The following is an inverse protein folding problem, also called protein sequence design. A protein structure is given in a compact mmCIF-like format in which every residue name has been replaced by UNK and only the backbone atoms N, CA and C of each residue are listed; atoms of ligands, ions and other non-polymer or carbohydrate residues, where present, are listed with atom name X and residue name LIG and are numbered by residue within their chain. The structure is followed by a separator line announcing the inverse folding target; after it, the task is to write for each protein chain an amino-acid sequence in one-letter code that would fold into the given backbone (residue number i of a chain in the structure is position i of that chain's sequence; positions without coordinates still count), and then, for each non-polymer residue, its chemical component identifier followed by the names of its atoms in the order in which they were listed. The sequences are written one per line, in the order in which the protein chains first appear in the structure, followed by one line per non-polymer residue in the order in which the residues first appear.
data_IF_573892478594
#
_entry.id   IF_573892478594
#
_cell.length_a   1.000
_cell.length_b   1.000
_cell.length_c   1.000
_cell.angle_alpha   90.00
_cell.angle_beta   90.00
_cell.angle_gamma   90.00
#
_symmetry.space_group_name_H-M   'P 1'
#
loop_
_entity.id
_entity.type
_entity.pdbx_description
1 polymer ?
#
# COMPACT_ATOMS: atom_id res chain seq x y z
N UNK A 1 -13.54 -16.40 -17.35
CA UNK A 1 -12.12 -16.11 -18.07
C UNK A 1 -11.46 -16.13 -16.50
N UNK A 2 -10.00 -17.18 -16.61
CA UNK A 2 -9.10 -17.52 -15.10
C UNK A 2 -8.48 -16.42 -15.09
N UNK A 3 -8.09 -15.94 -14.11
CA UNK A 3 -7.11 -14.21 -13.91
C UNK A 3 -6.47 -14.68 -12.75
N UNK A 4 -5.08 -14.05 -13.22
CA UNK A 4 -3.80 -14.56 -12.38
C UNK A 4 -2.88 -13.24 -11.91
N UNK A 5 -2.52 -13.43 -10.37
CA UNK A 5 -2.52 -11.97 -10.36
C UNK A 5 -0.70 -12.15 -10.07
N UNK A 6 0.00 -10.74 -10.80
CA UNK A 6 2.03 -10.56 -10.96
C UNK A 6 2.06 -10.91 -9.75
N UNK A 7 3.27 -11.75 -9.38
CA UNK A 7 3.72 -11.82 -7.63
C UNK A 7 5.35 -11.06 -8.01
N UNK A 8 5.51 -10.79 -9.13
CA UNK A 8 7.39 -10.19 -9.53
C UNK A 8 7.70 -11.13 -10.43
N UNK A 9 7.68 -11.96 -11.41
CA UNK A 9 7.91 -12.86 -12.01
C UNK A 9 9.24 -12.41 -13.05
N UNK A 10 9.85 -12.83 -13.15
CA UNK A 10 11.29 -12.11 -14.16
C UNK A 10 10.98 -12.24 -15.64
N UNK A 11 10.39 -13.37 -15.70
CA UNK A 11 10.35 -13.45 -17.59
C UNK A 11 8.54 -14.39 -17.79
N UNK A 12 8.17 -13.96 -18.75
CA UNK A 12 7.21 -14.52 -18.85
C UNK A 12 7.16 -15.87 -19.09
N UNK A 13 7.97 -16.96 -19.15
CA UNK A 13 8.36 -17.88 -18.91
C UNK A 13 8.03 -18.35 -17.35
N UNK A 14 8.57 -17.99 -16.91
CA UNK A 14 8.09 -18.36 -15.29
C UNK A 14 6.32 -17.71 -14.99
N UNK A 15 5.50 -17.10 -15.80
CA UNK A 15 4.31 -16.19 -15.15
C UNK A 15 3.60 -17.99 -15.93
N UNK A 16 4.63 -18.46 -17.42
CA UNK A 16 3.53 -19.69 -18.14
C UNK A 16 4.12 -20.72 -17.57
N UNK A 17 5.13 -20.92 -16.27
CA UNK A 17 4.99 -22.21 -15.50
C UNK A 17 4.55 -22.00 -14.66
N UNK A 18 3.89 -21.00 -14.36
CA UNK A 18 3.00 -20.75 -12.97
C UNK A 18 1.29 -21.11 -13.52
N UNK A 19 0.86 -20.41 -14.65
CA UNK A 19 -0.27 -20.22 -15.45
C UNK A 19 -0.87 -21.94 -15.62
N UNK A 20 0.39 -22.55 -16.09
CA UNK A 20 -0.08 -24.15 -17.06
C UNK A 20 0.49 -25.60 -16.24
N UNK A 21 0.25 -26.67 -16.10
CA UNK A 21 0.85 -27.70 -15.84
C UNK A 21 1.66 -28.33 -17.17
N UNK A 22 3.12 -29.20 -16.52
CA UNK A 22 3.67 -29.90 -17.13
C UNK A 22 3.88 -29.26 -18.57
N UNK A 23 4.35 -28.23 -18.86
CA UNK A 23 5.06 -27.23 -20.07
C UNK A 23 6.14 -28.19 -20.98
N UNK A 24 5.84 -28.43 -21.89
CA UNK A 24 7.13 -28.87 -22.67
C UNK A 24 7.84 -27.71 -23.14
N UNK A 25 8.90 -27.38 -23.87
CA UNK A 25 9.73 -26.47 -24.55
C UNK A 25 8.77 -25.57 -25.64
N UNK A 26 8.55 -26.56 -26.42
CA UNK A 26 7.25 -25.77 -27.73
C UNK A 26 6.23 -24.99 -27.35
N UNK A 27 5.68 -26.22 -26.23
CA UNK A 27 4.59 -25.39 -25.41
C UNK A 27 4.92 -24.36 -24.45
N UNK A 28 5.88 -23.91 -24.21
CA UNK A 28 6.31 -22.70 -23.32
C UNK A 28 6.51 -21.38 -24.30
N UNK A 29 6.72 -22.01 -25.60
CA UNK A 29 6.55 -20.70 -26.37
C UNK A 29 5.54 -20.30 -26.75
N UNK A 30 4.77 -21.18 -27.26
CA UNK A 30 3.35 -21.13 -27.43
C UNK A 30 2.52 -20.44 -26.28
N UNK A 31 2.34 -20.47 -25.09
CA UNK A 31 1.91 -19.97 -23.95
C UNK A 31 2.31 -18.61 -23.33
N UNK A 32 4.08 -19.01 -23.96
CA UNK A 32 4.68 -17.46 -23.79
C UNK A 32 4.00 -16.06 -24.78
N UNK A 33 3.50 -16.77 -25.93
CA UNK A 33 3.30 -15.94 -27.17
C UNK A 33 1.60 -15.20 -26.65
N UNK A 34 0.69 -15.98 -26.54
CA UNK A 34 -0.25 -16.15 -26.20
C UNK A 34 -0.87 -15.06 -25.01
N UNK A 35 0.31 -15.24 -24.08
CA UNK A 35 -0.10 -14.96 -22.75
C UNK A 35 0.27 -12.74 -23.34
N UNK A 36 1.43 -13.16 -23.75
CA UNK A 36 1.85 -12.00 -24.03
C UNK A 36 0.88 -11.07 -25.00
N UNK A 37 0.27 -11.77 -25.84
CA UNK A 37 -0.86 -11.34 -26.45
C UNK A 37 -2.28 -10.89 -26.07
N UNK A 38 -2.58 -11.60 -24.79
CA UNK A 38 -3.94 -11.13 -24.05
C UNK A 38 -3.28 -10.11 -22.80
N UNK A 39 -1.98 -10.04 -22.72
CA UNK A 39 -1.41 -8.70 -21.49
C UNK A 39 -0.10 -8.25 -22.26
N UNK A 40 -0.21 -7.24 -22.82
CA UNK A 40 1.02 -6.14 -23.41
C UNK A 40 1.35 -5.84 -22.51
N UNK A 41 1.49 -5.95 -21.39
CA UNK A 41 1.92 -4.81 -20.45
C UNK A 41 3.10 -6.04 -20.04
N UNK A 42 2.84 -7.48 -20.19
CA UNK A 42 4.10 -8.08 -19.95
C UNK A 42 5.22 -8.06 -20.81
N UNK A 43 5.34 -7.12 -22.18
CA UNK A 43 6.84 -7.07 -22.73
C UNK A 43 7.56 -6.14 -22.28
N UNK A 44 7.27 -5.51 -20.77
CA UNK A 44 8.52 -5.18 -19.67
C UNK A 44 7.73 -5.81 -18.63
N UNK A 45 8.16 -6.44 -17.81
CA UNK A 45 7.69 -7.21 -16.66
C UNK A 45 8.27 -6.45 -15.29
N UNK A 46 9.51 -5.44 -15.76
CA UNK A 46 9.93 -4.39 -14.76
C UNK A 46 9.45 -3.58 -14.23
N UNK A 47 8.40 -2.81 -15.35
CA UNK A 47 7.78 -1.99 -15.07
C UNK A 47 6.21 -2.19 -13.70
N UNK A 48 6.15 -3.85 -14.68
CA UNK A 48 4.65 -3.97 -13.60
C UNK A 48 4.81 -4.05 -11.93
N UNK A 49 3.81 -3.58 -11.27
CA UNK A 49 3.55 -3.28 -9.74
C UNK A 49 3.35 -5.02 -9.60
N UNK A 50 3.80 -5.57 -8.75
CA UNK A 50 2.95 -6.85 -7.67
C UNK A 50 1.48 -6.98 -7.40
N UNK A 51 0.63 -7.56 -7.84
CA UNK A 51 -0.58 -7.43 -7.76
C UNK A 51 -1.42 -7.00 -8.40
N UNK A 52 -0.06 -7.00 -9.48
CA UNK A 52 -1.59 -6.56 -11.08
C UNK A 52 -2.01 -7.83 -11.66
N UNK A 53 -3.40 -7.52 -12.47
CA UNK A 53 -3.85 -8.66 -12.87
C UNK A 53 -3.51 -9.08 -13.82
N UNK A 54 -3.62 -10.48 -14.06
CA UNK A 54 -3.14 -11.03 -15.74
C UNK A 54 -4.29 -12.16 -16.28
N UNK A 55 -4.11 -11.87 -17.21
CA UNK A 55 -5.46 -12.66 -18.37
C UNK A 55 -4.58 -14.19 -18.37
N UNK A 56 -5.69 -14.69 -18.63
CA UNK A 56 -4.76 -16.43 -18.89
C UNK A 56 -6.23 -16.54 -19.72
N UNK A 57 -4.46 -16.76 -21.22
CA UNK A 57 -5.31 -17.11 -22.19
C UNK A 57 -5.96 -18.94 -22.39
N UNK A 58 -6.91 -19.11 -23.01
CA UNK A 58 -7.74 -20.34 -22.97
C UNK A 58 -6.68 -20.94 -24.52
N UNK A 59 -6.46 -21.62 -24.07
CA UNK A 59 -5.35 -22.72 -25.08
C UNK A 59 -5.69 -24.44 -24.93
N UNK A 60 -6.55 -24.46 -26.17
CA UNK A 60 -7.03 -25.81 -26.38
C UNK A 60 -5.97 -27.02 -25.73
N UNK A 61 -4.91 -26.69 -25.90
CA UNK A 61 -3.88 -27.95 -25.91
C UNK A 61 -2.67 -27.93 -24.28
N UNK A 62 -3.31 -26.62 -23.76
CA UNK A 62 -2.62 -26.35 -22.14
C UNK A 62 -3.32 -26.89 -21.27
N UNK A 63 -2.93 -27.47 -20.01
CA UNK A 63 -3.97 -27.48 -18.87
C UNK A 63 -3.72 -26.41 -17.92
N UNK A 64 -4.61 -25.86 -17.88
CA UNK A 64 -3.88 -24.66 -16.65
C UNK A 64 -4.29 -25.12 -15.06
N UNK A 65 -2.75 -24.56 -14.31
CA UNK A 65 -2.54 -24.93 -13.29
C UNK A 65 -3.82 -25.12 -12.07
N UNK A 66 -4.66 -25.48 -11.85
CA UNK A 66 -5.55 -25.79 -11.02
C UNK A 66 -4.97 -25.34 -9.54
N UNK A 67 -4.53 -24.70 -9.48
CA UNK A 67 -3.83 -24.13 -7.88
C UNK A 67 -5.51 -23.68 -7.38
N UNK A 68 -5.55 -24.01 -5.72
CA UNK A 68 -6.78 -23.58 -5.31
C UNK A 68 -6.66 -22.08 -5.26
N UNK A 69 -5.75 -21.02 -5.83
CA UNK A 69 -5.18 -19.71 -6.05
C UNK A 69 -6.19 -19.41 -7.74
N UNK A 70 -6.86 -20.66 -7.88
CA UNK A 70 -7.66 -20.07 -9.41
C UNK A 70 -9.16 -20.05 -9.35
N UNK A 71 -9.26 -20.84 -8.23
CA UNK A 71 -10.63 -20.92 -8.40
C UNK A 71 -11.76 -19.70 -7.83
N UNK A 72 -11.63 -18.38 -6.85
CA UNK A 72 -11.76 -17.60 -6.17
C UNK A 72 -11.12 -15.67 -6.88
N UNK A 73 -11.30 -15.32 -7.76
CA UNK A 73 -10.34 -14.06 -8.03
C UNK A 73 -10.37 -12.87 -7.21
N UNK A 74 -12.24 -12.78 -7.18
CA UNK A 74 -12.47 -12.17 -5.80
C UNK A 74 -12.11 -12.26 -4.47
N UNK A 75 -12.28 -13.23 -3.98
CA UNK A 75 -11.04 -13.58 -2.56
C UNK A 75 -9.96 -13.34 -2.57
N UNK A 76 -8.90 -13.43 -3.87
CA UNK A 76 -7.71 -12.93 -3.83
C UNK A 76 -7.58 -11.27 -4.20
N UNK A 77 -8.36 -10.93 -4.69
CA UNK A 77 -8.57 -9.32 -4.93
C UNK A 77 -8.60 -8.95 -3.73
N UNK A 78 -9.65 -9.09 -2.75
CA UNK A 78 -10.27 -8.96 -1.78
C UNK A 78 -9.06 -9.08 -0.47
N UNK A 79 -8.32 -10.38 -0.80
CA UNK A 79 -6.82 -10.64 0.23
C UNK A 79 -6.19 -9.66 0.02
N UNK A 80 -5.63 -9.46 -1.42
CA UNK A 80 -4.53 -7.93 -1.87
C UNK A 80 -5.20 -7.15 -1.96
N UNK A 81 -6.45 -6.42 -1.95
CA UNK A 81 -6.65 -5.33 -1.10
C UNK A 81 -6.85 -4.88 0.44
N UNK A 82 -7.51 -5.95 1.25
CA UNK A 82 -7.20 -6.34 2.50
C UNK A 82 -5.33 -5.81 3.15
N UNK A 83 -4.58 -6.30 2.32
CA UNK A 83 -3.37 -6.17 2.22
C UNK A 83 -2.95 -4.76 1.78
N UNK A 84 -2.80 -4.39 1.08
CA UNK A 84 -2.29 -3.13 0.94
C UNK A 84 -3.43 -2.02 1.68
N UNK A 85 -4.76 -2.10 2.38
CA UNK A 85 -5.04 -1.37 3.34
C UNK A 85 -4.35 -1.36 4.81
N UNK A 86 -3.87 -2.80 4.77
CA UNK A 86 -3.28 -2.81 6.29
C UNK A 86 -1.89 -2.42 6.15
N UNK A 87 -0.77 -2.92 5.23
CA UNK A 87 0.43 -1.53 4.97
C UNK A 87 -0.12 -0.30 4.88
N UNK A 88 -1.08 0.51 4.39
CA UNK A 88 -1.29 2.03 4.48
C UNK A 88 -1.51 2.06 5.82
N UNK A 89 -2.13 1.22 6.43
CA UNK A 89 -2.72 1.79 8.03
C UNK A 89 -1.43 2.10 8.78
N UNK A 90 -0.34 0.95 8.78
CA UNK A 90 0.92 0.70 9.23
C UNK A 90 1.72 2.20 9.06
N UNK A 91 2.12 2.49 7.71
CA UNK A 91 2.62 3.83 7.78
C UNK A 91 1.79 4.71 8.03
N UNK A 92 0.50 5.06 7.41
CA UNK A 92 0.07 5.99 8.27
C UNK A 92 0.35 6.41 9.65
N UNK A 93 0.03 5.28 10.50
CA UNK A 93 0.05 5.56 12.15
C UNK A 93 1.55 5.54 12.47
N UNK A 94 2.46 5.37 11.92
CA UNK A 94 3.37 5.74 11.98
C UNK A 94 3.80 7.13 11.95
N UNK A 95 3.43 7.73 10.76
CA UNK A 95 3.21 8.85 10.35
C UNK A 95 2.96 9.74 10.97
N UNK A 96 1.30 9.56 11.61
CA UNK A 96 1.01 10.61 12.53
C UNK A 96 1.17 10.38 13.58
N UNK A 97 1.62 9.14 14.63
CA UNK A 97 2.39 9.10 15.74
C UNK A 97 3.69 10.25 15.79
N UNK A 98 4.38 10.49 14.56
CA UNK A 98 5.70 10.96 14.28
C UNK A 98 5.23 12.15 14.39
N UNK A 99 4.55 12.86 13.40
CA UNK A 99 3.79 13.98 13.29
C UNK A 99 3.07 15.02 15.06
N UNK A 100 2.49 14.03 15.74
CA UNK A 100 2.24 14.40 17.00
C UNK A 100 3.60 14.35 17.85
N UNK A 101 4.30 13.42 18.07
CA UNK A 101 5.63 13.66 18.92
C UNK A 101 6.68 15.16 18.64
N UNK A 102 6.42 15.30 16.91
CA UNK A 102 7.27 16.48 16.74
C UNK A 102 6.63 17.44 17.22
N UNK A 103 5.34 17.53 16.86
CA UNK A 103 4.15 18.94 17.56
C UNK A 103 4.81 18.96 19.37
N UNK A 104 4.61 17.70 19.85
CA UNK A 104 5.13 17.99 21.27
C UNK A 104 6.03 18.34 21.60
N UNK A 105 7.22 17.92 20.68
CA UNK A 105 8.54 18.35 21.29
C UNK A 105 9.12 19.82 20.72
N UNK A 106 8.22 20.38 20.01
CA UNK A 106 8.00 22.01 19.47
C UNK A 106 7.45 22.61 20.35
N UNK A 107 6.70 21.97 21.22
CA UNK A 107 5.93 22.83 22.18
C UNK A 107 6.45 22.83 23.46
N UNK A 108 7.78 21.40 23.36
CA UNK A 108 8.34 21.52 24.65
C UNK A 108 9.55 22.32 24.82
N UNK A 109 10.38 22.60 23.26
CA UNK A 109 11.13 23.81 23.20
C UNK A 109 10.76 25.17 23.64
N UNK A 110 9.44 25.49 22.74
CA UNK A 110 8.96 26.56 23.31
C UNK A 110 9.04 27.27 25.00
N UNK A 111 8.74 25.87 25.57
CA UNK A 111 7.89 26.16 26.71
C UNK A 111 9.64 25.69 27.65
N UNK A 112 10.70 25.57 27.06
CA UNK A 112 12.14 25.29 28.13
C UNK A 112 12.37 26.71 28.08
N UNK A 113 13.55 26.47 29.16
CA UNK A 113 13.71 27.72 30.03
C UNK A 113 14.86 28.52 29.13
N UNK A 114 15.73 27.98 28.43
CA UNK A 114 16.87 28.80 27.40
C UNK A 114 15.76 29.52 26.19
N UNK A 115 14.61 29.05 25.46
CA UNK A 115 13.41 29.68 25.03
C UNK A 115 12.97 30.84 25.72
N UNK A 116 12.58 30.94 26.60
CA UNK A 116 11.56 31.76 27.64
C UNK A 116 12.43 32.92 28.05
N UNK A 117 13.86 32.98 27.92
CA UNK A 117 14.71 33.51 28.98
C UNK A 117 15.16 34.47 27.27
N UNK A 118 14.83 34.26 26.20
CA UNK A 118 15.36 34.87 24.70
C UNK A 118 13.99 35.60 24.21
N UNK A 119 12.82 34.81 24.78
CA UNK A 119 11.56 35.55 24.52
C UNK A 119 11.11 36.62 25.66
N UNK A 120 11.73 36.61 26.42
CA UNK A 120 11.76 37.82 27.77
C UNK A 120 11.73 38.64 27.50
N UNK A 121 12.81 39.37 26.35
CA UNK A 121 13.42 40.67 26.25
C UNK A 121 12.78 41.48 25.02
N UNK A 122 11.72 40.61 24.37
CA UNK A 122 10.88 41.01 23.41
C UNK A 122 9.19 40.54 23.48
N UNK A 123 8.26 41.79 23.85
CA UNK A 123 7.10 41.41 24.37
C UNK A 123 6.51 40.66 23.25
N UNK A 124 6.95 41.33 21.84
CA UNK A 124 5.84 40.50 20.86
C UNK A 124 6.24 39.29 20.24
N UNK A 125 7.96 38.98 20.29
CA UNK A 125 8.06 37.44 20.24
C UNK A 125 7.13 36.59 21.55
N UNK A 126 6.85 36.84 22.54
CA UNK A 126 6.26 36.42 23.61
C UNK A 126 5.37 35.83 23.00
N UNK A 127 4.50 37.40 22.52
CA UNK A 127 3.11 36.56 21.48
C UNK A 127 3.10 35.86 20.98
N UNK A 128 3.96 35.86 19.70
CA UNK A 128 4.06 35.05 19.05
C UNK A 128 4.13 33.49 19.29
N UNK A 129 5.35 33.20 20.47
CA UNK A 129 5.48 32.11 20.96
C UNK A 129 4.23 31.78 21.26
N UNK A 130 3.23 32.60 22.16
CA UNK A 130 1.78 31.80 22.61
C UNK A 130 0.99 31.67 21.41
N UNK A 131 1.20 32.49 20.83
CA UNK A 131 0.39 31.78 19.59
C UNK A 131 0.32 30.46 18.94
N UNK A 132 2.00 30.51 18.21
CA UNK A 132 2.71 29.47 18.36
C UNK A 132 2.11 28.00 18.87
N UNK A 133 2.37 27.60 20.04
CA UNK A 133 2.00 26.95 21.09
C UNK A 133 1.04 26.46 20.39
N UNK A 134 -0.06 27.81 20.87
CA UNK A 134 -1.72 27.24 20.68
C UNK A 134 -1.90 26.90 19.48
N UNK A 135 -0.68 26.91 18.57
CA UNK A 135 -0.94 26.37 17.17
C UNK A 135 -0.85 24.75 17.19
N UNK A 136 0.31 24.53 17.75
CA UNK A 136 0.92 23.14 18.02
C UNK A 136 0.27 22.35 19.11
N UNK A 137 -0.78 22.78 19.40
CA UNK A 137 -1.66 21.98 20.47
C UNK A 137 -2.87 21.47 19.90
N UNK A 138 -3.40 22.57 18.79
CA UNK A 138 -4.74 21.70 18.18
C UNK A 138 -4.25 21.31 17.43
N UNK A 139 -2.66 21.54 16.53
CA UNK A 139 -1.84 20.59 15.52
C UNK A 139 -2.35 19.06 16.12
N UNK A 140 -1.52 18.99 17.44
CA UNK A 140 -1.37 17.66 18.06
C UNK A 140 -2.42 16.83 18.05
N UNK A 141 -3.36 17.65 18.48
CA UNK A 141 -5.12 17.36 18.92
C UNK A 141 -5.88 16.54 17.47
N UNK A 142 -5.57 17.49 16.46
CA UNK A 142 -6.17 17.24 14.95
C UNK A 142 -5.18 15.67 14.52
N UNK A 143 -4.03 15.83 14.59
CA UNK A 143 -3.22 14.71 13.99
C UNK A 143 -3.99 13.46 14.58
N UNK A 144 -3.94 13.38 16.02
CA UNK A 144 -4.75 12.38 16.78
C UNK A 144 -6.35 11.71 16.30
N UNK A 145 -6.91 12.95 16.22
CA UNK A 145 -8.53 12.88 15.71
C UNK A 145 -8.49 12.51 14.23
N UNK A 146 -7.60 12.70 13.36
CA UNK A 146 -7.65 12.19 12.25
C UNK A 146 -6.71 10.78 12.29
N UNK A 147 -5.70 10.18 12.74
CA UNK A 147 -5.43 8.94 13.42
C UNK A 147 -6.77 7.97 13.47
N UNK A 148 -7.43 8.46 14.65
CA UNK A 148 -8.72 7.17 15.04
C UNK A 148 -9.38 7.33 13.83
N UNK A 149 -9.64 8.69 13.06
CA UNK A 149 -10.68 8.58 11.96
C UNK A 149 -10.13 7.40 10.61
N UNK A 150 -9.49 7.93 10.50
CA UNK A 150 -8.72 6.65 9.00
C UNK A 150 -8.53 5.60 9.76
N UNK A 151 -7.78 4.86 11.07
CA UNK A 151 -8.07 3.48 11.07
C UNK A 151 -9.18 3.25 11.68
N UNK A 152 -10.28 4.22 11.82
CA UNK A 152 -11.83 3.28 11.97
C UNK A 152 -12.30 2.69 10.70
N UNK A 153 -12.17 4.00 9.54
CA UNK A 153 -12.12 3.80 8.28
C UNK A 153 -11.63 2.31 7.83
N UNK A 154 -10.29 2.37 7.94
CA UNK A 154 -9.72 1.54 7.54
C UNK A 154 -10.12 -0.07 7.65
N UNK A 155 -10.58 -0.17 9.46
CA UNK A 155 -11.53 -1.40 10.31
C UNK A 155 -12.34 -1.88 9.05
N UNK A 156 -13.16 -0.28 8.57
CA UNK A 156 -14.18 -0.69 8.03
C UNK A 156 -14.59 -1.62 6.65
N UNK A 157 -13.45 -0.57 6.24
CA UNK A 157 -12.93 -1.24 4.43
C UNK A 157 -12.75 -2.68 4.59
N UNK A 158 -11.87 -3.16 5.40
CA UNK A 158 -11.10 -4.48 5.42
C UNK A 158 -12.37 -5.65 5.85
N UNK A 159 -13.33 -4.95 6.53
CA UNK A 159 -14.29 -5.75 6.86
C UNK A 159 -15.65 -5.53 5.73
N UNK A 160 -15.88 -4.64 5.27
CA UNK A 160 -16.51 -5.39 3.60
C UNK A 160 -15.68 -6.01 2.49
N UNK A 161 -14.68 -6.29 2.94
CA UNK A 161 -13.83 -7.15 2.11
C UNK A 161 -14.14 -8.56 2.31
N UNK A 162 -15.02 -8.54 3.86
CA UNK A 162 -15.24 -10.27 3.85
C UNK A 162 -14.26 -10.93 4.76
N UNK A 163 -13.03 -9.73 5.79
CA UNK A 163 -12.71 -10.12 6.72
C UNK A 163 -12.07 -9.56 8.19
#
# INVERSE_FOLDING_TARGET
MPIMTYRGEKTVGEIADKMFERLTPRQKLTAEAEILKANPRLADPSTLAKGTILKMPDIAELRPKTSRALENPDALLAKHLAQALDDFGQRFDARATQAADDSRQQLALLKSAPVKRVLGTAAGLQELAGQIGKLQESRAGDVEARRKSVAGALKAMVKDLGR
#
